data_IF_710906876242
#
_entry.id   IF_710906876242
#
_cell.length_a   1.000
_cell.length_b   1.000
_cell.length_c   1.000
_cell.angle_alpha   90.00
_cell.angle_beta   90.00
_cell.angle_gamma   90.00
#
_symmetry.space_group_name_H-M   'P 1'
#
loop_
_entity.id
_entity.type
_entity.pdbx_description
1 polymer ?
#
# COMPACT_ATOMS: atom_id res chain seq x y z
N UNK A 1 3.86 -1.60 6.17
CA UNK A 1 3.96 -2.11 4.58
C UNK A 1 4.95 -2.04 3.90
N UNK A 2 5.21 -2.79 2.72
CA UNK A 2 6.51 -2.66 1.84
C UNK A 2 6.09 -1.44 1.13
N UNK A 3 6.88 -0.82 0.80
CA UNK A 3 7.31 0.33 -0.67
C UNK A 3 6.59 -0.28 -1.55
N UNK A 4 5.68 0.44 -1.88
CA UNK A 4 4.99 0.28 -3.31
C UNK A 4 5.24 1.50 -4.32
N UNK A 5 4.85 0.98 -5.49
CA UNK A 5 5.02 1.55 -6.74
C UNK A 5 3.54 1.13 -7.30
N UNK A 6 3.15 2.45 -7.60
CA UNK A 6 1.63 2.92 -8.10
C UNK A 6 2.05 3.71 -9.20
N UNK A 7 1.64 2.67 -10.51
CA UNK A 7 1.77 3.80 -11.68
C UNK A 7 0.40 4.54 -12.18
N UNK A 8 0.63 5.19 -11.99
CA UNK A 8 -0.45 6.28 -13.12
C UNK A 8 -0.67 6.46 -14.16
N UNK A 9 -1.96 5.74 -14.73
CA UNK A 9 -2.05 5.72 -16.02
C UNK A 9 -2.69 7.23 -16.67
N UNK A 10 -1.54 8.01 -16.21
CA UNK A 10 -1.82 9.91 -16.62
C UNK A 10 -0.85 10.51 -17.23
N UNK A 11 -1.20 11.50 -18.01
CA UNK A 11 -0.27 12.49 -17.99
C UNK A 11 -0.81 13.74 -18.19
N UNK A 12 0.43 14.71 -18.51
CA UNK A 12 -0.62 15.84 -17.92
C UNK A 12 -1.67 16.43 -16.96
N UNK A 13 -1.32 15.73 -16.16
CA UNK A 13 -2.48 15.78 -15.13
C UNK A 13 -3.61 15.39 -15.42
N UNK A 14 -3.71 14.19 -16.40
CA UNK A 14 -5.16 13.48 -17.02
C UNK A 14 -4.85 12.49 -17.50
N UNK A 15 -6.04 11.58 -17.68
CA UNK A 15 -5.97 9.97 -17.65
C UNK A 15 -5.80 10.43 -19.03
N UNK A 16 -4.91 9.11 -19.78
CA UNK A 16 -4.45 8.97 -21.22
C UNK A 16 -5.61 8.42 -21.95
N UNK A 17 -5.84 9.14 -23.29
CA UNK A 17 -6.85 8.60 -24.23
C UNK A 17 -7.00 6.99 -24.67
N UNK A 18 -5.67 6.18 -24.48
CA UNK A 18 -5.16 4.87 -24.48
C UNK A 18 -5.53 4.36 -23.21
N UNK A 19 -6.16 4.70 -22.14
CA UNK A 19 -5.65 4.10 -20.76
C UNK A 19 -6.05 2.48 -20.97
N UNK A 20 -6.74 2.38 -21.87
CA UNK A 20 -7.83 0.90 -21.35
C UNK A 20 -6.72 -0.33 -22.37
N UNK A 21 -6.03 0.31 -23.40
CA UNK A 21 -5.17 0.01 -24.38
C UNK A 21 -3.64 -0.69 -23.56
N UNK A 22 -3.52 0.40 -22.68
CA UNK A 22 -1.99 0.60 -22.22
C UNK A 22 -2.28 -0.30 -20.80
N UNK A 23 -2.98 -0.37 -20.80
CA UNK A 23 -3.27 -1.29 -19.32
C UNK A 23 -3.03 -2.96 -19.67
N UNK A 24 -2.84 -3.73 -20.34
CA UNK A 24 -2.04 -4.71 -20.67
C UNK A 24 -0.66 -4.62 -20.81
N UNK A 25 -0.07 -3.82 -21.41
CA UNK A 25 1.63 -3.40 -21.18
C UNK A 25 1.70 -3.06 -19.74
N UNK A 26 1.10 -2.45 -19.25
CA UNK A 26 1.34 -1.74 -17.37
C UNK A 26 1.31 -3.26 -16.73
N UNK A 27 0.05 -4.36 -16.90
CA UNK A 27 -0.02 -5.64 -16.41
C UNK A 27 1.27 -6.77 -16.94
N UNK A 28 2.04 -6.61 -17.98
CA UNK A 28 2.72 -7.45 -18.33
C UNK A 28 4.20 -6.59 -17.86
N UNK A 29 4.31 -5.13 -17.11
CA UNK A 29 5.58 -4.96 -16.70
C UNK A 29 5.48 -5.37 -14.63
N UNK A 30 4.39 -6.16 -14.62
CA UNK A 30 4.86 -6.81 -13.80
C UNK A 30 3.57 -5.31 -12.56
N UNK A 31 2.96 -4.42 -12.85
CA UNK A 31 2.39 -3.43 -12.29
C UNK A 31 0.86 -3.97 -11.54
N UNK A 32 1.10 -3.92 -10.32
CA UNK A 32 -0.10 -4.45 -9.62
C UNK A 32 -1.07 -2.87 -9.27
N UNK A 33 -0.35 -2.11 -8.20
CA UNK A 33 -1.21 -0.80 -8.11
C UNK A 33 -1.19 0.06 -8.98
N UNK A 34 -2.68 0.33 -10.13
CA UNK A 34 -2.67 1.31 -10.78
C UNK A 34 -3.26 2.66 -10.71
N UNK A 35 -2.97 3.81 -11.06
CA UNK A 35 -4.15 4.91 -10.69
C UNK A 35 -4.19 5.30 -12.18
N UNK A 36 -5.37 6.30 -11.95
CA UNK A 36 -5.93 7.22 -12.90
C UNK A 36 -6.64 8.03 -12.58
N UNK A 37 -6.88 9.36 -13.18
CA UNK A 37 -7.45 10.55 -12.30
C UNK A 37 -8.62 10.50 -13.09
N UNK A 38 -9.86 11.28 -12.63
CA UNK A 38 -11.32 11.25 -12.70
C UNK A 38 -12.02 12.39 -14.14
N UNK A 39 -10.72 12.91 -14.71
CA UNK A 39 -10.46 13.71 -15.75
C UNK A 39 -9.89 12.76 -16.77
N UNK A 40 -10.22 13.11 -18.05
CA UNK A 40 -9.24 12.87 -19.81
C UNK A 40 -10.11 11.77 -20.24
N UNK A 41 -10.85 10.69 -19.50
CA UNK A 41 -11.60 9.51 -20.35
C UNK A 41 -13.02 9.81 -19.67
N UNK A 42 -13.83 9.42 -20.85
CA UNK A 42 -15.73 9.23 -20.30
C UNK A 42 -15.74 8.22 -19.57
N UNK A 43 -16.63 8.55 -18.38
CA UNK A 43 -16.90 7.48 -17.11
C UNK A 43 -17.00 6.28 -17.30
N UNK A 44 -17.70 6.36 -18.27
CA UNK A 44 -18.06 4.93 -18.60
C UNK A 44 -16.81 4.10 -18.86
N UNK A 45 -15.36 4.62 -19.68
CA UNK A 45 -14.12 4.07 -19.69
C UNK A 45 -13.79 4.32 -18.64
N UNK A 46 -13.62 4.87 -17.93
CA UNK A 46 -12.75 5.20 -16.41
C UNK A 46 -13.45 3.91 -15.74
N UNK A 47 -15.01 3.57 -15.57
CA UNK A 47 -15.38 1.78 -15.23
C UNK A 47 -15.03 0.76 -15.81
N UNK A 48 -14.70 0.81 -16.95
CA UNK A 48 -13.78 -0.29 -17.58
C UNK A 48 -12.47 -0.48 -17.02
N UNK A 49 -12.11 0.50 -17.00
CA UNK A 49 -10.63 0.64 -16.21
C UNK A 49 -10.03 -0.12 -15.22
N UNK A 50 -11.24 0.07 -14.71
CA UNK A 50 -10.99 -0.09 -13.02
C UNK A 50 -11.62 -1.43 -12.51
N UNK A 51 -12.51 -1.91 -13.19
CA UNK A 51 -12.84 -3.21 -13.35
C UNK A 51 -11.77 -3.81 -14.21
N UNK A 52 -11.44 -3.68 -15.47
CA UNK A 52 -10.00 -4.64 -15.79
C UNK A 52 -9.14 -4.70 -14.94
N UNK A 53 -8.88 -3.69 -14.19
CA UNK A 53 -7.20 -3.47 -13.07
C UNK A 53 -7.69 -4.63 -11.69
N UNK A 54 -9.12 -4.67 -11.41
CA UNK A 54 -9.57 -5.16 -10.62
C UNK A 54 -9.27 -7.35 -10.93
N UNK A 55 -10.47 -7.24 -11.93
CA UNK A 55 -10.17 -8.40 -12.40
C UNK A 55 -8.50 -8.98 -12.81
N UNK A 56 -7.47 -8.51 -13.31
CA UNK A 56 -6.06 -8.55 -13.05
C UNK A 56 -5.76 -8.80 -11.71
N UNK A 57 -6.25 -8.65 -10.92
CA UNK A 57 -5.63 -8.61 -9.05
C UNK A 57 -5.20 -7.55 -9.00
N UNK A 58 -5.44 -6.37 -9.66
CA UNK A 58 -4.72 -5.07 -9.31
C UNK A 58 -5.45 -4.58 -8.18
N UNK A 59 -4.72 -3.92 -7.77
CA UNK A 59 -5.60 -2.22 -7.18
C UNK A 59 -5.99 -1.21 -7.88
N UNK A 60 -6.84 -0.82 -7.99
CA UNK A 60 -7.25 0.79 -8.54
C UNK A 60 -7.38 1.61 -7.73
N UNK A 61 -6.52 3.18 -8.24
CA UNK A 61 -6.67 4.56 -7.53
C UNK A 61 -7.04 5.11 -8.29
N UNK A 62 -7.70 6.19 -7.65
CA UNK A 62 -8.81 7.38 -8.12
C UNK A 62 -8.03 8.36 -7.58
N UNK A 63 -6.94 9.38 -8.54
CA UNK A 63 -6.57 10.66 -7.59
C UNK A 63 -7.17 12.02 -8.09
N UNK A 64 -7.72 12.64 -7.03
CA UNK A 64 -8.31 14.06 -7.09
C UNK A 64 -7.72 15.06 -7.90
N UNK A 65 -8.00 15.32 -9.08
CA UNK A 65 -7.14 16.73 -9.62
C UNK A 65 -7.89 18.10 -9.35
N UNK A 66 -8.95 18.24 -8.89
CA UNK A 66 -9.78 19.76 -8.60
C UNK A 66 -9.23 20.33 -7.37
N UNK A 67 -9.01 21.31 -7.35
CA UNK A 67 -9.37 21.98 -5.69
C UNK A 67 -10.32 22.75 -5.49
N UNK A 68 -11.58 22.97 -6.54
CA UNK A 68 -12.53 23.47 -6.31
C UNK A 68 -13.57 22.09 -5.35
N UNK A 69 -14.38 23.04 -4.67
CA UNK A 69 -15.20 22.43 -3.75
C UNK A 69 -15.86 21.52 -4.62
N UNK A 70 -16.95 21.64 -5.05
CA UNK A 70 -17.95 20.55 -5.84
C UNK A 70 -17.30 19.70 -6.75
N UNK A 71 -16.32 19.96 -7.40
CA UNK A 71 -15.81 19.10 -8.24
C UNK A 71 -14.81 18.38 -7.72
N UNK A 72 -13.99 18.58 -6.62
CA UNK A 72 -13.63 17.43 -5.32
C UNK A 72 -14.91 16.49 -4.60
N UNK A 73 -15.94 17.25 -4.23
CA UNK A 73 -17.09 15.85 -4.15
C UNK A 73 -17.64 15.57 -5.46
N UNK A 74 -17.28 15.87 -6.15
CA UNK A 74 -17.84 14.72 -7.77
C UNK A 74 -16.38 14.04 -7.60
N UNK A 75 -15.35 14.45 -7.87
CA UNK A 75 -14.22 13.28 -7.36
C UNK A 75 -14.86 11.83 -6.77
N UNK A 76 -14.89 12.12 -4.99
CA UNK A 76 -15.26 11.34 -4.17
C UNK A 76 -16.57 10.77 -4.85
N UNK A 77 -17.50 11.46 -5.32
CA UNK A 77 -18.59 10.28 -5.71
C UNK A 77 -18.42 9.55 -7.06
N UNK A 78 -17.83 9.77 -7.64
CA UNK A 78 -17.18 9.30 -9.25
C UNK A 78 -16.41 8.08 -8.11
N UNK A 79 -15.65 7.83 -6.92
CA UNK A 79 -15.15 6.90 -6.60
C UNK A 79 -15.34 5.57 -6.29
N UNK A 80 -17.12 6.02 -5.47
CA UNK A 80 -18.10 5.20 -5.02
C UNK A 80 -18.53 4.30 -6.11
N UNK A 81 -18.85 5.36 -7.36
CA UNK A 81 -19.93 4.24 -8.77
C UNK A 81 -18.64 3.82 -9.76
N UNK A 82 -17.35 4.28 -9.91
CA UNK A 82 -16.13 3.32 -10.33
C UNK A 82 -16.24 2.36 -9.11
N UNK A 83 -16.47 2.16 -7.76
CA UNK A 83 -15.66 1.11 -6.96
C UNK A 83 -13.99 1.15 -7.49
N UNK A 84 -13.70 2.00 -6.93
CA UNK A 84 -12.48 1.76 -6.73
C UNK A 84 -11.67 1.83 -5.48
N UNK A 85 -10.73 1.01 -5.55
CA UNK A 85 -10.03 0.50 -4.20
C UNK A 85 -9.69 1.44 -3.06
N UNK A 86 -9.17 2.58 -3.93
CA UNK A 86 -7.90 3.74 -3.07
C UNK A 86 -8.46 5.34 -3.86
N UNK A 87 -9.13 5.93 -3.31
CA UNK A 87 -8.82 7.43 -3.16
C UNK A 87 -7.90 8.55 -2.89
N UNK A 88 -7.09 9.09 -3.63
CA UNK A 88 -6.08 9.79 -3.63
C UNK A 88 -6.30 11.29 -3.66
N UNK A 89 -5.42 11.76 -2.75
CA UNK A 89 -5.54 13.61 -3.10
C UNK A 89 -7.24 14.24 -2.23
N UNK A 90 -7.35 15.03 -2.48
CA UNK A 90 -8.53 15.82 -1.74
C UNK A 90 -7.62 17.08 -0.45
N UNK A 91 -8.48 17.89 -0.48
CA UNK A 91 -8.47 18.87 0.74
C UNK A 91 -9.37 18.69 1.60
N UNK A 92 -10.78 18.55 0.92
CA UNK A 92 -11.72 18.62 2.41
C UNK A 92 -12.02 17.24 2.48
N UNK A 93 -11.17 16.50 3.54
CA UNK A 93 -11.69 15.35 3.71
C UNK A 93 -12.40 14.65 4.86
N UNK A 94 -12.91 15.53 5.37
CA UNK A 94 -14.23 15.80 6.50
C UNK A 94 -15.25 15.16 5.51
N UNK A 95 -15.64 16.25 4.38
CA UNK A 95 -16.80 16.11 3.44
C UNK A 95 -16.95 14.89 2.84
N UNK A 96 -15.36 14.46 1.96
CA UNK A 96 -15.21 13.24 1.47
C UNK A 96 -15.40 12.05 1.79
N UNK A 97 -15.10 12.04 3.36
CA UNK A 97 -15.71 10.70 4.11
C UNK A 97 -16.80 10.74 4.13
N UNK A 98 -18.08 11.61 4.66
CA UNK A 98 -19.10 11.67 4.76
C UNK A 98 -19.92 11.02 2.90
N UNK A 99 -19.09 11.17 1.83
CA UNK A 99 -19.32 10.51 0.82
C UNK A 99 -18.85 9.16 0.63
N UNK A 100 -17.60 8.75 0.96
CA UNK A 100 -17.55 7.67 0.77
C UNK A 100 -17.66 6.45 1.80
N UNK A 101 -18.05 6.70 2.97
CA UNK A 101 -18.06 6.27 4.24
C UNK A 101 -19.06 4.44 4.08
N UNK A 102 -20.07 4.48 3.14
CA UNK A 102 -20.70 3.63 3.01
C UNK A 102 -19.95 2.08 2.31
N UNK A 103 -18.80 2.73 1.75
CA UNK A 103 -18.24 2.07 0.89
C UNK A 103 -16.83 1.63 1.14
N UNK A 104 -16.33 0.54 0.75
CA UNK A 104 -14.80 -0.13 1.36
C UNK A 104 -13.48 0.67 0.53
N UNK A 105 -13.66 2.08 0.42
CA UNK A 105 -12.60 3.01 -0.35
C UNK A 105 -11.51 3.57 0.99
N UNK A 106 -10.31 3.05 0.49
CA UNK A 106 -9.07 3.72 0.91
C UNK A 106 -9.07 5.22 0.49
N UNK A 107 -8.98 5.94 1.66
CA UNK A 107 -8.53 7.28 1.43
C UNK A 107 -7.74 7.76 2.36
N UNK A 108 -6.97 8.84 1.23
CA UNK A 108 -5.83 9.14 1.85
C UNK A 108 -5.45 11.07 0.97
N UNK A 109 -5.93 11.57 1.55
CA UNK A 109 -6.13 13.25 1.35
C UNK A 109 -4.59 13.72 1.47
N UNK A 110 -4.72 14.90 0.50
CA UNK A 110 -3.75 15.67 0.85
C UNK A 110 -3.37 16.95 2.41
N UNK A 111 -1.76 16.42 2.76
CA UNK A 111 -1.58 17.27 4.12
C UNK A 111 -0.94 18.86 3.47
N UNK A 112 -1.30 19.62 4.03
CA UNK A 112 -0.59 20.96 3.92
C UNK A 112 -2.15 21.94 3.26
N UNK A 113 -1.50 23.12 2.32
CA UNK A 113 -2.31 23.87 1.56
C UNK A 113 -1.83 23.46 0.02
N UNK A 114 -3.14 23.10 -0.46
CA UNK A 114 -2.59 23.05 -1.99
C UNK A 114 -2.85 23.81 -2.70
N UNK A 115 -2.27 24.13 -3.72
CA UNK A 115 -3.09 25.60 -4.66
C UNK A 115 -2.79 25.40 -6.22
N UNK A 116 -3.09 26.30 -7.07
CA UNK A 116 -3.14 25.74 -8.37
C UNK A 116 -3.20 24.71 -9.03
N UNK A 117 -3.00 24.75 -10.36
CA UNK A 117 -3.57 23.57 -11.47
C UNK A 117 -2.07 23.67 -12.12
N UNK A 118 -0.95 23.00 -12.22
CA UNK A 118 -0.49 21.51 -11.18
C UNK A 118 -0.70 22.00 -10.03
N UNK A 119 -0.94 21.19 -9.22
CA UNK A 119 -0.87 20.95 -7.28
C UNK A 119 0.41 21.82 -7.04
N UNK A 120 0.40 22.63 -6.36
CA UNK A 120 1.53 23.08 -5.34
C UNK A 120 1.08 22.88 -4.04
N UNK A 121 2.10 22.35 -2.98
CA UNK A 121 2.39 21.92 -1.81
C UNK A 121 2.69 23.26 -1.22
N UNK A 122 2.12 24.29 0.03
CA UNK A 122 2.49 25.31 0.20
C UNK A 122 2.65 25.21 1.90
N UNK A 123 2.57 26.31 2.43
CA UNK A 123 2.52 26.30 4.03
C UNK A 123 4.24 25.86 4.23
N UNK A 124 4.36 26.17 5.77
CA UNK A 124 5.68 26.28 6.47
C UNK A 124 5.32 24.64 6.50
N UNK A 125 7.25 23.66 6.97
CA UNK A 125 7.06 22.87 7.04
C UNK A 125 6.33 22.23 8.38
N UNK A 126 6.02 23.10 9.61
CA UNK A 126 5.51 22.85 11.03
C UNK A 126 4.03 22.83 10.46
N UNK A 127 3.25 23.20 9.49
CA UNK A 127 1.63 23.45 9.51
C UNK A 127 1.69 22.51 8.49
N UNK A 128 2.44 21.72 7.54
CA UNK A 128 2.31 20.59 7.07
C UNK A 128 1.87 19.42 7.79
N UNK A 129 3.49 19.07 8.77
CA UNK A 129 3.01 18.38 9.50
C UNK A 129 1.90 18.41 10.50
N UNK A 130 1.71 19.14 10.91
CA UNK A 130 0.72 19.15 11.85
C UNK A 130 -0.75 18.99 10.70
N UNK A 131 -0.86 19.23 9.65
CA UNK A 131 -2.03 18.98 9.14
C UNK A 131 -1.86 17.33 8.67
N UNK A 132 -1.06 17.06 8.26
CA UNK A 132 -0.51 15.45 8.42
C UNK A 132 -1.09 14.27 9.50
N UNK A 133 -0.79 15.32 10.95
CA UNK A 133 -1.01 14.61 11.98
C UNK A 133 -2.36 14.55 12.25
N UNK A 134 -2.80 15.88 11.71
CA UNK A 134 -4.80 15.98 12.23
C UNK A 134 -5.51 15.00 10.92
N UNK A 135 -4.97 15.32 9.81
CA UNK A 135 -5.80 14.06 8.79
C UNK A 135 -5.38 12.33 9.16
N UNK A 136 -4.11 12.19 9.66
CA UNK A 136 -4.01 10.77 10.29
C UNK A 136 -4.89 10.48 11.23
N UNK A 137 -4.95 11.29 12.55
CA UNK A 137 -5.69 11.51 13.28
C UNK A 137 -7.84 10.96 13.10
N UNK A 138 -8.23 11.24 11.57
CA UNK A 138 -9.37 11.17 11.39
C UNK A 138 -9.64 9.41 11.29
N UNK A 139 -10.14 8.83 11.60
CA UNK A 139 -11.64 7.68 11.21
C UNK A 139 -12.07 7.99 10.10
N UNK A 140 -11.54 6.68 8.83
CA UNK A 140 -11.99 6.45 7.74
C UNK A 140 -10.73 7.15 6.99
N UNK A 141 -9.50 7.94 7.15
CA UNK A 141 -8.45 8.22 6.40
C UNK A 141 -7.55 7.12 6.80
N UNK A 142 -7.16 6.45 5.55
CA UNK A 142 -6.19 5.10 5.69
C UNK A 142 -4.72 5.23 5.44
N UNK A 143 -4.20 6.59 5.06
CA UNK A 143 -3.26 7.28 4.97
C UNK A 143 -2.95 8.44 4.33
N UNK A 144 -1.98 8.99 4.08
CA UNK A 144 -2.06 10.41 3.37
C UNK A 144 -1.19 10.29 1.52
N UNK A 145 -1.78 11.42 0.97
CA UNK A 145 -0.72 11.59 -0.33
C UNK A 145 -0.21 12.85 0.42
N UNK A 146 1.10 12.75 -0.47
CA UNK A 146 2.11 14.11 -0.03
C UNK A 146 2.80 14.01 -1.50
N UNK A 147 2.72 15.16 -1.93
CA UNK A 147 2.82 16.00 -2.82
C UNK A 147 3.97 17.19 -2.46
N UNK A 148 5.18 15.98 -2.11
CA UNK A 148 6.45 16.54 -1.56
C UNK A 148 7.23 17.15 -2.63
N UNK A 149 7.45 16.60 -3.69
CA UNK A 149 8.20 17.33 -4.72
C UNK A 149 7.56 18.22 -5.74
N UNK A 150 6.10 18.83 -5.24
CA UNK A 150 5.41 19.66 -5.53
C UNK A 150 5.37 21.42 -4.57
N UNK A 151 6.32 20.90 -3.50
CA UNK A 151 7.04 21.56 -1.85
C UNK A 151 8.16 22.34 -2.37
N UNK A 152 8.60 23.62 -2.10
CA UNK A 152 9.83 24.38 -2.65
C UNK A 152 10.66 24.77 -1.23
N UNK A 153 10.84 23.74 -0.55
CA UNK A 153 11.48 23.68 0.88
C UNK A 153 12.30 22.59 0.96
N UNK A 154 13.07 21.96 1.97
CA UNK A 154 14.01 20.75 2.26
C UNK A 154 12.86 19.83 1.82
N UNK A 155 12.68 19.20 0.61
CA UNK A 155 11.63 18.04 0.16
C UNK A 155 12.29 17.22 1.18
N UNK A 156 13.59 16.23 1.62
CA UNK A 156 13.96 15.20 2.23
C UNK A 156 13.33 15.57 3.78
N UNK A 157 13.51 16.34 4.10
CA UNK A 157 13.44 17.06 5.57
C UNK A 157 11.41 16.73 5.60
N UNK A 158 11.07 17.10 4.75
CA UNK A 158 9.47 17.12 4.68
C UNK A 158 9.31 15.68 4.85
N UNK A 159 9.45 14.64 4.08
CA UNK A 159 8.73 13.73 3.70
C UNK A 159 9.23 12.95 5.32
N UNK A 160 10.42 13.23 5.63
CA UNK A 160 11.11 12.26 6.74
C UNK A 160 10.46 12.56 8.17
N UNK A 161 9.40 13.98 7.84
CA UNK A 161 9.01 14.42 9.35
C UNK A 161 7.70 14.15 9.40
N UNK A 162 7.15 13.99 8.37
CA UNK A 162 5.35 13.48 7.61
C UNK A 162 5.34 12.18 7.74
N UNK A 163 5.97 11.02 7.46
CA UNK A 163 6.32 9.82 7.68
C UNK A 163 6.77 9.35 9.22
N UNK A 164 7.08 10.52 10.00
CA UNK A 164 7.33 9.65 11.34
C UNK A 164 6.30 10.35 11.98
N UNK A 165 5.54 11.31 12.11
CA UNK A 165 4.26 11.83 12.82
C UNK A 165 3.37 11.07 12.33
N UNK A 166 2.98 10.56 10.80
CA UNK A 166 1.79 9.76 10.64
C UNK A 166 2.17 7.79 11.27
N UNK A 167 1.36 7.91 11.84
CA UNK A 167 0.52 6.22 11.98
C UNK A 167 0.32 5.30 10.71
N UNK A 168 -0.60 6.01 9.55
CA UNK A 168 -0.62 5.96 8.57
C UNK A 168 0.21 5.61 7.54
N UNK A 169 0.24 4.58 6.19
CA UNK A 169 1.02 4.92 5.23
C UNK A 169 1.23 6.36 4.38
N UNK A 170 1.94 6.95 3.76
CA UNK A 170 2.01 8.26 3.11
C UNK A 170 2.93 7.67 1.70
N UNK A 171 1.99 8.11 0.70
CA UNK A 171 2.33 7.97 -0.24
C UNK A 171 2.74 9.27 -1.01
N UNK A 172 4.12 9.02 -1.70
CA UNK A 172 5.02 10.47 -2.15
C UNK A 172 4.59 10.30 -3.57
N UNK A 173 3.92 11.74 -4.05
CA UNK A 173 3.91 12.22 -5.21
C UNK A 173 4.53 13.49 -5.97
N UNK A 174 4.11 13.62 -6.97
CA UNK A 174 4.83 15.01 -7.07
C UNK A 174 5.84 15.34 -8.35
N UNK A 175 5.84 14.18 -9.55
CA UNK A 175 6.74 14.22 -10.21
C UNK A 175 8.00 13.77 -10.51
N UNK A 176 7.56 12.65 -9.61
CA UNK A 176 8.70 11.58 -9.34
C UNK A 176 9.47 11.07 -11.04
N UNK A 177 10.43 11.23 -11.18
CA UNK A 177 11.14 10.80 -12.47
C UNK A 177 12.45 10.32 -13.02
N UNK A 178 13.12 10.15 -11.30
CA UNK A 178 14.30 9.71 -11.16
C UNK A 178 14.46 8.59 -10.21
N UNK A 179 15.40 7.43 -9.74
CA UNK A 179 16.15 6.79 -8.78
C UNK A 179 16.33 7.53 -7.42
N UNK A 180 16.97 8.59 -7.72
CA UNK A 180 17.37 8.86 -6.32
C UNK A 180 16.04 9.63 -5.88
N UNK A 181 14.86 10.03 -6.43
CA UNK A 181 13.69 10.35 -6.01
C UNK A 181 12.93 9.78 -5.38
N UNK A 182 12.79 7.93 -5.85
CA UNK A 182 12.46 6.90 -5.20
C UNK A 182 13.25 6.58 -3.91
N UNK A 183 14.98 6.30 -3.95
CA UNK A 183 15.55 5.79 -3.02
C UNK A 183 15.27 7.10 -2.01
N UNK A 184 14.92 8.32 -2.25
CA UNK A 184 14.84 8.89 -1.07
C UNK A 184 13.46 9.16 0.07
N UNK A 185 12.16 8.73 -1.03
CA UNK A 185 11.31 8.27 -0.35
C UNK A 185 10.90 7.17 0.43
N UNK A 186 11.41 5.86 -0.14
CA UNK A 186 11.93 4.80 0.87
C UNK A 186 12.53 4.70 2.01
N UNK A 187 13.78 5.50 1.57
CA UNK A 187 14.41 6.25 3.26
C UNK A 187 13.69 6.71 4.52
N UNK A 188 13.11 7.73 3.47
CA UNK A 188 11.91 8.86 4.40
C UNK A 188 11.19 8.07 5.26
N UNK A 189 10.27 6.57 4.82
CA UNK A 189 9.92 6.28 5.63
C UNK A 189 8.50 6.21 4.90
N UNK A 190 8.47 6.32 3.74
CA UNK A 190 7.22 6.21 3.00
C UNK A 190 6.39 4.79 2.50
N UNK A 191 5.31 4.63 2.06
CA UNK A 191 4.73 2.78 2.44
C UNK A 191 4.64 3.38 0.47
N UNK A 192 4.68 4.13 -0.15
CA UNK A 192 4.59 4.14 -1.36
C UNK A 192 5.03 5.22 -2.42
N UNK A 193 5.36 5.11 -3.24
CA UNK A 193 5.63 6.65 -4.57
C UNK A 193 4.65 6.33 -6.07
N UNK A 194 4.17 7.41 -6.50
CA UNK A 194 3.49 7.35 -7.79
C UNK A 194 4.47 7.67 -9.19
N UNK A 195 4.16 7.48 -9.85
CA UNK A 195 4.51 7.84 -11.60
C UNK A 195 3.42 7.77 -12.94
N UNK A 196 3.76 8.21 -13.17
CA UNK A 196 3.03 8.55 -14.26
C UNK A 196 3.38 8.79 -15.62
N UNK A 197 3.38 10.23 -16.07
CA UNK A 197 4.19 10.93 -17.15
C UNK A 197 5.74 10.49 -17.68
N UNK A 198 6.35 10.96 -16.24
CA UNK A 198 7.93 10.33 -16.24
C UNK A 198 7.74 8.78 -17.17
N UNK A 199 7.49 7.74 -17.05
CA UNK A 199 7.29 6.35 -17.39
C UNK A 199 7.06 6.55 -18.77
N UNK A 200 6.11 7.24 -19.16
CA UNK A 200 5.57 7.24 -20.84
C UNK A 200 6.76 8.07 -21.32
N UNK A 201 7.46 9.25 -21.00
CA UNK A 201 8.86 9.81 -21.48
C UNK A 201 10.01 8.99 -21.31
N UNK A 202 10.00 8.05 -21.33
CA UNK A 202 11.31 6.39 -21.72
C UNK A 202 11.95 7.55 -20.57
N UNK A 203 12.46 8.01 -19.02
CA UNK A 203 13.72 8.72 -18.48
C UNK A 203 14.03 7.49 -17.74
N UNK A 204 13.12 6.66 -17.51
CA UNK A 204 14.08 5.37 -16.53
C UNK A 204 15.11 4.73 -17.39
N UNK A 205 16.04 4.38 -16.73
CA UNK A 205 17.34 3.63 -17.25
C UNK A 205 16.59 2.33 -17.73
N UNK A 206 16.29 1.74 -18.81
CA UNK A 206 15.56 0.49 -19.70
C UNK A 206 16.36 -0.10 -20.82
N UNK A 207 16.50 -1.23 -20.95
CA UNK A 207 17.20 -2.05 -22.19
C UNK A 207 16.82 -1.61 -23.55
N UNK A 208 15.60 -1.42 -23.48
CA UNK A 208 14.49 -0.89 -24.79
C UNK A 208 13.69 0.52 -24.70
N UNK A 209 13.21 1.14 -25.91
CA UNK A 209 12.57 1.72 -25.66
C UNK A 209 10.70 1.49 -25.15
N UNK A 210 10.03 2.00 -24.09
CA UNK A 210 8.28 1.46 -24.42
C UNK A 210 7.93 1.45 -23.05
N UNK A 211 6.83 1.50 -22.81
CA UNK A 211 6.36 1.39 -21.41
C UNK A 211 6.56 0.37 -20.35
N UNK A 212 6.72 -1.13 -21.38
CA UNK A 212 6.75 -2.26 -20.23
C UNK A 212 8.44 -2.83 -19.94
N UNK A 213 9.49 -2.15 -20.70
CA UNK A 213 10.70 -1.84 -20.22
C UNK A 213 10.75 -0.83 -19.26
N UNK A 214 10.16 0.16 -19.54
CA UNK A 214 10.08 1.21 -18.41
C UNK A 214 9.55 1.18 -16.94
N UNK A 215 8.52 0.44 -16.96
CA UNK A 215 7.75 -0.22 -15.78
C UNK A 215 8.67 -1.29 -15.39
N UNK A 216 8.94 -2.26 -15.72
CA UNK A 216 10.36 -3.01 -15.40
C UNK A 216 11.41 -2.84 -14.71
N UNK A 217 11.92 -1.62 -14.77
CA UNK A 217 12.93 -0.67 -14.96
C UNK A 217 12.87 -0.38 -12.93
N UNK A 218 11.34 0.45 -13.34
CA UNK A 218 10.62 0.77 -11.78
C UNK A 218 10.43 0.10 -10.80
N UNK A 219 9.83 -1.08 -11.23
CA UNK A 219 10.21 -2.51 -10.37
C UNK A 219 11.52 -2.70 -9.50
N UNK A 220 12.55 -2.57 -10.40
CA UNK A 220 13.65 -3.22 -10.17
C UNK A 220 13.79 -2.00 -9.27
N UNK A 221 14.42 -1.13 -9.76
CA UNK A 221 14.44 0.06 -8.84
C UNK A 221 13.61 0.36 -7.19
N UNK A 222 12.71 -0.11 -7.42
CA UNK A 222 11.31 0.03 -6.16
C UNK A 222 11.97 -1.40 -5.49
N UNK A 223 12.19 -2.44 -5.92
CA UNK A 223 12.76 -3.58 -5.04
C UNK A 223 14.38 -3.30 -4.79
N UNK A 224 15.32 -2.25 -4.95
CA UNK A 224 16.50 -1.48 -4.58
C UNK A 224 16.12 -0.80 -3.42
N UNK A 225 15.09 0.34 -3.30
CA UNK A 225 14.68 0.87 -2.78
C UNK A 225 13.92 0.29 -1.65
N UNK A 226 13.51 -0.47 -1.55
CA UNK A 226 12.58 -1.36 -0.92
C UNK A 226 13.27 -1.58 0.56
N UNK A 227 14.85 -1.97 0.21
CA UNK A 227 15.61 -2.90 1.03
C UNK A 227 16.43 -1.67 1.88
N UNK A 228 16.34 -0.16 1.15
CA UNK A 228 16.72 0.83 2.50
C UNK A 228 15.29 1.20 3.16
N UNK A 229 14.23 0.85 3.12
CA UNK A 229 13.21 1.14 3.51
C UNK A 229 13.08 1.21 4.98
N UNK A 230 12.53 2.27 5.95
CA UNK A 230 12.40 2.22 7.32
C UNK A 230 11.51 2.05 7.90
N UNK A 231 10.27 1.51 6.66
CA UNK A 231 8.69 1.60 7.51
C UNK A 231 9.14 -0.22 7.81
N UNK A 232 8.22 0.10 9.28
CA UNK A 232 8.46 -1.52 9.70
C UNK A 232 7.13 -2.36 8.86
N UNK A 233 7.04 -3.40 8.65
CA UNK A 233 6.11 -4.64 7.74
C UNK A 233 5.22 -4.93 8.50
N UNK A 234 4.22 -5.15 8.11
CA UNK A 234 3.20 -6.10 8.87
C UNK A 234 3.18 -7.51 8.96
N UNK A 235 3.61 -8.09 9.75
CA UNK A 235 3.67 -9.61 9.02
C UNK A 235 2.85 -10.64 9.97
N UNK A 236 1.97 -11.18 9.30
CA UNK A 236 1.10 -12.07 10.04
C UNK A 236 1.64 -13.50 10.75
N UNK A 237 1.65 -14.06 12.23
CA UNK A 237 2.84 -15.09 12.48
C UNK A 237 1.84 -16.10 13.16
N UNK A 238 1.54 -17.15 12.48
CA UNK A 238 0.43 -17.70 12.97
C UNK A 238 0.74 -19.45 13.00
N UNK A 239 -0.26 -20.50 14.18
CA UNK A 239 0.61 -21.62 14.01
C UNK A 239 -0.23 -22.55 14.58
N UNK A 240 -0.88 -23.65 13.41
CA UNK A 240 -1.53 -24.38 14.64
C UNK A 240 -0.93 -25.35 15.82
N UNK A 241 -1.22 -25.49 16.33
CA UNK A 241 -0.94 -25.66 18.19
C UNK A 241 0.22 -26.97 18.08
N UNK A 242 -0.20 -27.70 17.45
CA UNK A 242 1.55 -28.84 17.03
C UNK A 242 2.50 -28.48 16.51
N UNK A 243 2.22 -27.30 15.81
CA UNK A 243 3.81 -26.49 15.63
C UNK A 243 3.97 -25.65 15.80
N UNK A 244 3.71 -24.83 17.36
CA UNK A 244 3.61 -23.72 18.20
C UNK A 244 5.19 -23.73 18.56
N UNK A 245 5.97 -25.28 18.90
CA UNK A 245 7.37 -25.19 19.83
C UNK A 245 7.82 -24.56 18.61
N UNK A 246 8.07 -25.39 17.10
CA UNK A 246 8.47 -24.92 15.88
C UNK A 246 8.52 -23.85 15.56
N UNK A 247 7.70 -22.74 15.57
CA UNK A 247 7.08 -21.86 15.44
C UNK A 247 8.03 -20.55 16.27
N UNK A 248 8.44 -20.68 17.49
CA UNK A 248 8.57 -20.21 18.47
C UNK A 248 10.29 -20.44 18.53
N UNK A 249 10.55 -22.03 18.21
CA UNK A 249 12.46 -21.94 17.66
C UNK A 249 12.80 -20.60 16.50
N UNK A 250 11.58 -20.47 15.66
CA UNK A 250 12.24 -20.06 14.24
C UNK A 250 11.88 -18.37 14.44
N UNK A 251 10.82 -18.19 15.66
CA UNK A 251 10.93 -16.59 15.89
C UNK A 251 12.43 -16.34 16.23
N UNK A 252 12.91 -17.06 17.61
CA UNK A 252 14.15 -17.20 18.08
C UNK A 252 15.18 -16.65 17.62
N UNK A 253 14.88 -17.64 16.20
CA UNK A 253 16.32 -17.95 14.69
C UNK A 253 16.16 -16.14 14.15
N UNK A 254 15.00 -16.15 13.87
CA UNK A 254 14.82 -14.37 13.40
C UNK A 254 15.08 -13.36 14.02
N UNK A 255 14.87 -13.17 15.56
CA UNK A 255 14.84 -12.11 16.34
C UNK A 255 15.05 -11.04 15.83
N UNK A 256 16.31 -10.68 15.50
CA UNK A 256 17.00 -9.78 15.19
C UNK A 256 15.73 -8.68 13.73
N UNK A 257 16.12 -9.74 13.16
CA UNK A 257 14.77 -9.35 11.91
C UNK A 257 13.40 -8.39 12.14
N UNK A 258 12.66 -9.35 12.93
CA UNK A 258 11.32 -9.60 12.97
C UNK A 258 11.30 -8.25 14.45
N UNK A 259 12.11 -8.05 15.00
CA UNK A 259 12.13 -7.03 16.08
C UNK A 259 11.82 -5.45 15.58
N UNK A 260 12.13 -5.40 14.70
CA UNK A 260 12.09 -4.17 13.78
C UNK A 260 10.34 -4.22 12.62
N UNK A 261 9.50 -5.71 12.89
CA UNK A 261 8.78 -5.23 12.40
C UNK A 261 7.20 -5.55 13.04
N UNK A 262 5.90 -5.27 12.82
CA UNK A 262 4.99 -5.50 13.23
C UNK A 262 4.11 -6.75 13.19
N UNK A 263 4.16 -7.88 14.43
CA UNK A 263 3.63 -9.13 14.18
C UNK A 263 2.37 -9.04 14.57
N UNK A 264 1.82 -9.83 13.90
CA UNK A 264 0.39 -10.19 13.97
C UNK A 264 0.02 -11.22 14.19
N UNK A 265 -0.55 -11.43 15.47
CA UNK A 265 -0.74 -12.89 15.40
C UNK A 265 -2.19 -13.08 16.00
N UNK A 266 -2.79 -14.53 15.64
CA UNK A 266 -4.30 -14.87 16.25
C UNK A 266 -3.74 -15.85 18.07
N UNK A 267 -4.74 -15.33 18.83
CA UNK A 267 -4.46 -15.36 20.13
C UNK A 267 -3.61 -16.09 20.98
N UNK A 268 -3.44 -17.72 20.73
CA UNK A 268 -2.88 -18.58 21.54
C UNK A 268 -1.57 -17.99 21.39
N UNK A 269 -1.43 -17.86 19.84
CA UNK A 269 0.40 -17.56 19.12
C UNK A 269 0.65 -16.14 19.86
N UNK A 270 0.12 -15.17 19.59
CA UNK A 270 0.21 -14.16 20.20
C UNK A 270 0.52 -13.86 21.60
N UNK A 271 -0.06 -14.36 22.25
CA UNK A 271 0.22 -15.13 23.97
C UNK A 271 1.43 -15.41 24.31
N UNK A 272 1.59 -16.81 23.93
CA UNK A 272 2.92 -16.99 23.97
C UNK A 272 4.08 -16.44 23.42
N UNK A 273 3.91 -16.03 22.13
CA UNK A 273 5.03 -15.32 21.59
C UNK A 273 5.44 -13.81 22.96
N UNK A 274 4.62 -13.02 22.90
CA UNK A 274 4.37 -12.08 23.93
C UNK A 274 5.18 -12.04 25.34
N UNK A 275 5.03 -13.10 25.79
CA UNK A 275 5.24 -14.13 27.13
C UNK A 275 6.84 -14.41 27.09
N UNK A 276 7.69 -15.12 25.49
CA UNK A 276 8.88 -15.14 25.86
C UNK A 276 9.97 -14.36 25.33
N UNK A 277 9.01 -13.00 24.21
CA UNK A 277 9.74 -12.37 23.84
C UNK A 277 9.18 -10.91 23.73
N UNK A 278 9.24 -10.30 24.79
CA UNK A 278 8.38 -8.72 25.43
C UNK A 278 8.60 -7.57 24.72
N UNK A 279 9.81 -7.29 24.03
CA UNK A 279 10.70 -6.72 22.96
C UNK A 279 9.96 -6.31 21.59
N UNK A 280 9.18 -7.77 21.42
CA UNK A 280 8.81 -7.98 19.68
C UNK A 280 7.29 -7.13 19.74
N UNK A 281 7.22 -6.13 18.65
CA UNK A 281 5.77 -5.16 18.51
C UNK A 281 4.95 -6.16 18.07
N UNK A 282 3.94 -6.89 18.68
CA UNK A 282 2.87 -7.96 18.43
C UNK A 282 1.57 -7.62 18.56
N UNK A 283 1.03 -7.29 17.98
CA UNK A 283 -0.58 -6.99 17.86
C UNK A 283 -1.19 -8.34 18.08
N UNK A 284 -2.13 -8.71 18.82
CA UNK A 284 -2.51 -9.97 18.90
C UNK A 284 -4.00 -9.98 18.75
N UNK A 285 -4.76 -10.85 17.92
CA UNK A 285 -6.00 -10.78 17.18
C UNK A 285 -6.91 -11.86 18.15
N UNK A 286 -7.64 -12.16 17.83
CA UNK A 286 -8.72 -13.37 19.03
C UNK A 286 -7.93 -14.66 18.44
N UNK A 287 -8.35 -15.70 19.23
CA UNK A 287 -8.42 -17.11 19.19
C UNK A 287 -8.80 -17.37 18.04
N UNK A 288 -8.22 -18.51 17.13
CA UNK A 288 -8.74 -18.66 15.72
C UNK A 288 -10.40 -19.02 15.95
N UNK A 289 -10.27 -20.18 16.77
CA UNK A 289 -11.72 -20.32 16.54
C UNK A 289 -12.79 -19.51 17.69
N UNK A 290 -12.44 -18.45 17.66
CA UNK A 290 -13.41 -16.81 18.37
C UNK A 290 -13.21 -15.88 17.37
N UNK A 291 -12.95 -16.54 15.61
CA UNK A 291 -13.00 -15.64 14.63
C UNK A 291 -11.77 -14.36 14.58
N UNK A 292 -10.49 -15.15 15.02
CA UNK A 292 -8.94 -14.40 14.97
C UNK A 292 -8.49 -14.72 13.17
N UNK A 293 -8.97 -16.01 13.12
CA UNK A 293 -8.53 -16.37 11.55
C UNK A 293 -9.49 -15.24 10.47
N UNK A 294 -10.62 -15.16 10.75
CA UNK A 294 -11.78 -14.25 9.87
C UNK A 294 -10.86 -12.91 10.10
N UNK A 295 -10.22 -12.41 11.49
CA UNK A 295 -10.18 -11.02 11.45
C UNK A 295 -8.47 -10.98 10.74
N UNK A 296 -8.13 -12.00 10.94
CA UNK A 296 -6.36 -12.00 9.89
C UNK A 296 -7.18 -12.20 8.45
N UNK A 297 -7.95 -12.74 7.95
CA UNK A 297 -8.65 -12.48 6.53
C UNK A 297 -9.15 -11.16 6.13
N UNK A 298 -9.72 -10.46 7.13
CA UNK A 298 -9.95 -9.34 6.73
C UNK A 298 -8.59 -8.69 6.52
N UNK A 299 -7.49 -8.55 7.03
CA UNK A 299 -6.38 -8.02 7.29
C UNK A 299 -5.86 -8.21 5.94
N UNK A 300 -6.00 -9.35 5.45
CA UNK A 300 -5.58 -9.91 3.39
C UNK A 300 -6.36 -8.95 2.59
N UNK A 301 -7.80 -8.97 2.70
CA UNK A 301 -8.53 -8.64 1.49
C UNK A 301 -8.52 -6.85 2.10
N UNK A 302 -7.91 -5.61 3.28
CA UNK A 302 -7.65 -4.77 2.75
C UNK A 302 -6.37 -4.31 2.31
N UNK A 303 -5.78 -5.41 2.47
CA UNK A 303 -4.31 -5.51 2.11
C UNK A 303 -3.38 -4.55 3.13
N UNK A 304 -3.58 -4.85 4.36
CA UNK A 304 -3.15 -4.62 6.14
C UNK A 304 -1.97 -5.50 6.02
N UNK A 305 -1.37 -6.41 5.11
CA UNK A 305 -0.39 -7.61 5.59
C UNK A 305 0.26 -7.37 4.52
N UNK A 306 2.21 -7.40 4.84
CA UNK A 306 2.70 -7.85 3.74
C UNK A 306 3.30 -9.01 3.55
N UNK A 307 3.03 -10.17 4.83
CA UNK A 307 3.21 -11.84 4.44
C UNK A 307 2.69 -11.96 5.41
N UNK A 308 2.23 -13.39 5.17
CA UNK A 308 1.76 -14.34 6.17
C UNK A 308 2.64 -15.33 6.48
N UNK A 309 2.70 -16.09 7.29
CA UNK A 309 3.57 -17.23 7.63
C UNK A 309 2.99 -17.68 8.64
N UNK A 310 2.48 -19.02 7.98
CA UNK A 310 1.17 -20.10 8.54
C UNK A 310 2.09 -21.25 8.91
N UNK A 311 2.41 -21.70 10.35
CA UNK A 311 3.40 -22.78 10.50
C UNK A 311 2.07 -24.00 10.69
N UNK A 312 1.62 -24.37 9.07
CA UNK A 312 0.53 -25.13 9.36
C UNK A 312 0.92 -27.23 9.78
N UNK A 313 0.13 -27.67 10.19
CA UNK A 313 0.50 -29.22 10.54
C UNK A 313 -0.38 -29.67 9.32
N UNK A 314 0.47 -30.55 8.84
CA UNK A 314 0.07 -31.07 7.55
C UNK A 314 -0.77 -33.06 8.06
N UNK A 315 -0.73 -32.88 9.25
CA UNK A 315 -1.44 -34.15 9.87
C UNK A 315 -2.57 -33.90 10.67
N UNK A 316 -3.13 -32.34 10.28
CA UNK A 316 -4.45 -31.68 10.70
C UNK A 316 -5.25 -32.49 9.93
N UNK A 317 -6.54 -32.70 10.23
CA UNK A 317 -7.77 -33.39 9.33
C UNK A 317 -8.01 -31.83 8.20
N UNK A 318 -7.61 -32.41 6.77
CA UNK A 318 -7.55 -31.09 6.00
C UNK A 318 -9.27 -30.92 5.68
N UNK A 319 -10.30 -31.92 5.52
CA UNK A 319 -11.25 -31.61 5.59
C UNK A 319 -11.89 -30.60 6.74
N UNK A 320 -11.24 -30.36 7.24
CA UNK A 320 -11.97 -29.67 9.04
C UNK A 320 -10.64 -28.55 9.06
N UNK A 321 -9.62 -27.83 8.40
CA UNK A 321 -8.85 -26.81 7.88
C UNK A 321 -8.93 -25.99 7.11
N UNK A 322 -10.73 -25.22 7.11
CA UNK A 322 -11.14 -24.77 6.06
C UNK A 322 -10.66 -23.08 6.60
N UNK A 323 -10.28 -22.92 7.98
CA UNK A 323 -9.56 -21.57 7.80
C UNK A 323 -8.15 -21.16 6.73
N UNK A 324 -7.19 -22.31 7.02
CA UNK A 324 -6.22 -22.26 5.98
C UNK A 324 -6.20 -22.09 4.41
N UNK A 325 -7.39 -22.71 4.39
CA UNK A 325 -7.92 -22.59 2.89
C UNK A 325 -8.33 -21.54 2.85
N UNK A 326 -9.27 -20.88 2.98
CA UNK A 326 -9.97 -19.27 3.08
C UNK A 326 -8.92 -18.44 3.42
N UNK A 327 -7.82 -18.50 4.17
CA UNK A 327 -6.51 -17.84 4.12
C UNK A 327 -5.68 -17.88 3.09
N UNK A 328 -5.78 -19.01 2.48
CA UNK A 328 -4.56 -19.30 0.95
C UNK A 328 -5.40 -18.80 0.21
N UNK A 329 -6.65 -18.51 -0.36
CA UNK A 329 -7.58 -18.14 -1.27
C UNK A 329 -7.90 -16.70 -1.31
N UNK A 330 -7.98 -16.25 -0.36
CA UNK A 330 -7.71 -14.55 -0.22
C UNK A 330 -6.23 -14.08 -0.22
N UNK A 331 -5.12 -14.59 0.12
CA UNK A 331 -3.73 -14.57 -0.40
C UNK A 331 -3.73 -14.60 -1.89
N UNK A 332 -3.60 -15.34 -1.99
CA UNK A 332 -3.63 -15.17 -3.88
C UNK A 332 -4.50 -14.57 -4.67
N UNK A 333 -6.11 -14.19 -3.98
CA UNK A 333 -6.89 -13.16 -4.67
C UNK A 333 -6.17 -11.77 -4.23
N UNK A 334 -5.75 -11.04 -3.07
CA UNK A 334 -4.94 -9.92 -3.51
C UNK A 334 -3.39 -10.28 -3.13
N UNK A 335 -3.11 -11.17 -3.82
CA UNK A 335 -1.46 -11.21 -4.02
C UNK A 335 -0.66 -10.91 -2.74
N UNK A 336 -1.19 -11.48 -2.04
CA UNK A 336 -0.37 -11.51 -0.38
C UNK A 336 0.51 -12.45 -0.20
N UNK A 337 1.62 -12.48 0.36
CA UNK A 337 2.74 -13.63 0.05
C UNK A 337 1.95 -14.29 1.55
N UNK A 338 1.77 -15.52 0.97
CA UNK A 338 1.63 -16.51 2.23
C UNK A 338 2.81 -18.01 1.97
N UNK A 339 3.40 -18.05 3.29
CA UNK A 339 4.19 -19.72 3.32
C UNK A 339 3.67 -20.25 4.64
N UNK A 340 3.31 -21.87 4.38
CA UNK A 340 3.05 -22.50 4.97
C UNK A 340 3.92 -23.49 6.15
N UNK A 341 5.34 -23.33 5.41
CA UNK A 341 6.66 -23.96 6.04
C UNK A 341 7.65 -23.20 6.60
N UNK A 342 8.70 -24.33 7.57
CA UNK A 342 9.81 -23.05 8.26
C UNK A 342 10.72 -22.49 7.04
N UNK A 343 10.74 -23.30 5.89
CA UNK A 343 11.63 -23.53 4.80
C UNK A 343 11.08 -21.88 4.24
N UNK A 344 10.54 -22.23 3.58
CA UNK A 344 9.66 -21.41 2.46
C UNK A 344 9.31 -19.84 3.56
N UNK A 345 8.98 -19.98 5.45
CA UNK A 345 9.71 -19.14 5.57
C UNK A 345 10.78 -17.88 5.64
N UNK A 346 11.73 -18.92 5.81
CA UNK A 346 13.20 -18.55 6.00
C UNK A 346 13.60 -17.61 4.46
N UNK A 347 12.98 -18.35 3.78
CA UNK A 347 13.24 -17.10 2.27
C UNK A 347 12.57 -16.29 1.93
N UNK A 348 11.31 -16.54 2.95
CA UNK A 348 10.78 -14.97 3.09
C UNK A 348 11.50 -13.81 3.71
N UNK A 349 12.64 -14.36 4.65
CA UNK A 349 12.94 -13.75 5.93
C UNK A 349 14.10 -12.84 5.26
N UNK A 350 14.78 -13.59 3.99
CA UNK A 350 15.70 -13.38 2.88
C UNK A 350 15.53 -12.16 2.52
N UNK A 351 14.27 -11.59 1.97
CA UNK A 351 14.22 -10.66 1.60
C UNK A 351 13.79 -9.51 1.98
N UNK A 352 13.87 -9.71 3.56
CA UNK A 352 13.94 -8.64 4.52
C UNK A 352 14.78 -8.09 5.27
N UNK A 353 15.99 -8.73 4.82
CA UNK A 353 17.29 -8.34 5.18
C UNK A 353 18.24 -7.66 4.37
#
# INVERSE_FOLDING_TARGET
MSFNFIFMLTSNDSTIPNALEKLDEVLAGGVRHIGFKDVGLPFDDLKRLAKKIREAGGRSYLEVVSLDADRELESAEASVKLDVDCLLGGTRAREVIEIIRANPIRYFPFPGQIVGHPSELQGTLEDIVESARSLAALDRVHGLDLLAYRYKGDVARLMSEVCRVSDKPVVIAGSIDSEDKITAAAQAGASAFTVGTAAFQDIFPADKEGLVPQIRSLMEIRSRAAKLSTTPRRIAVVAHNRRKAQLNAWVGRHLNTLSNQRIICTGGTGSMLREIYPKLNIERLQRGTRGGDQQLGALIATGELDAIIFFADPEANYSNDVDLIALTRLAILHDTPIVCSPAAADLVMLSFN
#
